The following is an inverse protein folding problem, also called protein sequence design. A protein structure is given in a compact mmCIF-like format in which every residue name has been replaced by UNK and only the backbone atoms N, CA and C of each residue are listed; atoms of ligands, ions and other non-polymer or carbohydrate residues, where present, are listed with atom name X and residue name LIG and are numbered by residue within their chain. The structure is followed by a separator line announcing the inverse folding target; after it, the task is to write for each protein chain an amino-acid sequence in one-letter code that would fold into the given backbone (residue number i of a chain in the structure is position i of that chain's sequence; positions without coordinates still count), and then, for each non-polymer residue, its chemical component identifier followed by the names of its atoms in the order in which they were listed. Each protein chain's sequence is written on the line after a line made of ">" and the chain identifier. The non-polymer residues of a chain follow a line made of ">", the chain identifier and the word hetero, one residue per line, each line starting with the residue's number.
data_IF_542724183320
#
_entry.id   IF_542724183320
#
_cell.length_a   1.000
_cell.length_b   1.000
_cell.length_c   1.000
_cell.angle_alpha   90.00
_cell.angle_beta   90.00
_cell.angle_gamma   90.00
#
_symmetry.space_group_name_H-M   'P 1'
#
loop_
_entity.id
_entity.type
_entity.pdbx_description
1 polymer ?
#
# COMPACT_ATOMS: atom_id res chain seq x y z
N UNK A 1 -4.47 27.98 -11.06
CA UNK A 1 -5.76 27.54 -10.35
C UNK A 1 -6.01 26.51 -12.12
N UNK A 2 -5.87 25.41 -11.91
CA UNK A 2 -6.40 24.57 -12.58
C UNK A 2 -7.36 24.08 -12.09
N UNK A 3 -8.56 23.64 -12.57
CA UNK A 3 -9.89 23.71 -12.71
C UNK A 3 -9.81 21.98 -12.30
N UNK A 4 -10.21 21.29 -11.31
CA UNK A 4 -10.45 19.60 -11.11
C UNK A 4 -11.84 19.48 -12.12
N UNK A 5 -11.34 18.91 -13.18
CA UNK A 5 -12.32 18.09 -14.25
C UNK A 5 -13.36 17.87 -13.04
N UNK A 6 -14.80 18.25 -12.81
CA UNK A 6 -16.40 17.49 -12.38
C UNK A 6 -16.19 16.26 -12.65
N UNK A 7 -16.13 15.27 -12.04
CA UNK A 7 -15.88 13.95 -12.36
C UNK A 7 -16.84 13.26 -11.84
N UNK A 8 -18.03 12.49 -12.77
CA UNK A 8 -19.28 12.37 -12.17
C UNK A 8 -19.21 11.04 -10.88
N UNK A 9 -19.76 10.99 -10.05
CA UNK A 9 -19.92 10.14 -8.67
C UNK A 9 -20.03 8.91 -9.76
N UNK A 10 -19.23 7.45 -9.01
CA UNK A 10 -19.25 6.26 -9.46
C UNK A 10 -20.68 5.18 -9.25
N UNK A 11 -21.33 4.78 -9.66
CA UNK A 11 -22.44 3.78 -10.17
C UNK A 11 -22.12 2.61 -9.10
N UNK A 12 -20.82 2.43 -8.85
CA UNK A 12 -21.07 1.41 -8.40
C UNK A 12 -19.38 1.31 -6.58
N UNK A 13 -19.65 1.37 -5.20
CA UNK A 13 -18.57 1.57 -4.54
C UNK A 13 -17.49 1.16 -4.70
N UNK A 14 -16.41 2.02 -5.12
CA UNK A 14 -14.97 2.19 -4.71
C UNK A 14 -14.07 1.70 -3.43
N UNK A 15 -13.23 1.09 -3.28
CA UNK A 15 -12.36 1.47 -2.45
C UNK A 15 -11.07 1.43 -3.02
N UNK A 16 -10.60 2.95 -2.14
CA UNK A 16 -9.06 3.16 -2.58
C UNK A 16 -8.11 2.58 -1.88
N UNK A 17 -7.36 2.14 -2.58
CA UNK A 17 -6.28 0.90 -1.40
C UNK A 17 -4.90 1.32 -1.17
N UNK A 18 -4.56 2.72 -1.47
CA UNK A 18 -2.90 3.08 -1.60
C UNK A 18 -3.22 4.37 -1.72
N UNK A 19 -3.55 5.14 -0.38
CA UNK A 19 -3.64 6.54 0.16
C UNK A 19 -2.66 7.33 0.21
N UNK A 20 -1.52 7.93 0.11
CA UNK A 20 -0.10 8.56 0.67
C UNK A 20 -0.64 10.17 1.41
N UNK A 21 -1.75 9.76 2.35
CA UNK A 21 -2.14 11.27 3.03
C UNK A 21 -1.57 11.62 3.93
N UNK A 22 0.00 11.01 4.27
CA UNK A 22 0.66 10.83 5.58
C UNK A 22 1.13 12.22 5.51
N UNK A 23 1.68 12.63 4.06
CA UNK A 23 2.56 14.33 4.25
C UNK A 23 1.53 15.16 4.30
N UNK A 24 2.45 16.02 5.42
CA UNK A 24 2.03 17.22 5.96
C UNK A 24 0.87 18.37 5.35
N UNK A 25 1.29 17.92 3.97
CA UNK A 25 0.69 19.23 2.93
C UNK A 25 -0.71 18.59 2.93
N UNK A 26 -1.58 17.12 3.46
CA UNK A 26 -3.00 17.16 3.23
C UNK A 26 -3.50 17.09 4.69
N UNK A 27 -2.68 17.05 5.78
CA UNK A 27 -3.22 17.53 7.26
C UNK A 27 -4.33 18.53 7.06
N UNK A 28 -4.36 19.59 6.54
CA UNK A 28 -5.53 20.48 6.79
C UNK A 28 -6.37 20.28 6.06
N UNK A 29 -6.32 19.61 4.71
CA UNK A 29 -7.49 19.48 3.66
C UNK A 29 -7.89 17.96 4.44
N UNK A 30 -7.78 17.18 4.85
CA UNK A 30 -7.60 15.76 5.50
C UNK A 30 -9.51 15.69 5.46
N UNK A 31 -10.32 16.15 6.24
CA UNK A 31 -11.42 15.96 6.75
C UNK A 31 -12.32 16.29 4.82
N UNK A 32 -11.69 17.25 4.37
CA UNK A 32 -12.21 17.91 3.06
C UNK A 32 -12.23 16.96 1.59
N UNK A 33 -11.01 16.17 1.92
CA UNK A 33 -10.42 15.16 0.64
C UNK A 33 -11.41 13.75 1.27
N UNK A 34 -11.98 13.36 2.46
CA UNK A 34 -12.55 12.26 2.87
C UNK A 34 -14.08 12.63 1.75
N UNK A 35 -14.31 13.78 2.27
CA UNK A 35 -15.84 14.53 2.39
C UNK A 35 -16.26 14.11 0.78
N UNK A 36 -15.04 14.89 -0.27
CA UNK A 36 -15.19 14.58 -1.56
C UNK A 36 -15.18 13.00 -2.19
N UNK A 37 -14.07 12.35 -1.54
CA UNK A 37 -13.98 11.06 -1.64
C UNK A 37 -15.40 10.02 -1.61
N UNK A 38 -16.06 10.19 -0.56
CA UNK A 38 -17.12 9.95 -0.27
C UNK A 38 -18.31 10.20 -1.24
N UNK A 39 -18.20 11.32 -1.60
CA UNK A 39 -19.59 12.05 -2.76
C UNK A 39 -19.22 11.84 -3.78
N UNK A 40 -18.17 11.17 -4.39
CA UNK A 40 -18.01 10.26 -5.58
C UNK A 40 -18.24 9.04 -5.31
N UNK A 41 -18.21 8.71 -4.62
CA UNK A 41 -18.25 7.09 -3.79
C UNK A 41 -17.61 5.96 -4.05
N UNK A 42 -16.69 6.69 -3.07
CA UNK A 42 -14.96 5.98 -2.76
C UNK A 42 -15.55 5.60 -1.16
N UNK A 43 -16.18 4.27 -0.98
CA UNK A 43 -16.28 4.24 0.12
C UNK A 43 -15.53 3.49 1.21
N UNK A 44 -14.31 3.53 0.79
CA UNK A 44 -13.28 3.04 1.72
C UNK A 44 -11.61 3.35 0.92
N UNK A 45 -11.19 3.75 2.49
CA UNK A 45 -9.86 4.36 1.57
C UNK A 45 -8.70 3.74 2.99
N UNK A 46 -7.70 3.15 2.34
CA UNK A 46 -6.45 2.51 2.92
C UNK A 46 -5.07 3.35 3.00
N UNK A 47 -5.13 4.05 3.97
CA UNK A 47 -3.84 4.96 4.51
C UNK A 47 -2.71 4.30 4.11
N UNK A 48 -1.53 4.49 3.60
CA UNK A 48 -0.16 3.74 3.53
C UNK A 48 0.50 4.13 3.92
N UNK A 49 1.47 2.99 5.33
CA UNK A 49 2.40 3.13 6.40
C UNK A 49 3.49 2.74 5.33
N UNK A 50 4.47 3.59 5.05
CA UNK A 50 6.23 3.45 4.41
C UNK A 50 6.83 3.31 5.50
N UNK A 51 7.18 3.84 6.89
CA UNK A 51 8.29 3.35 7.60
C UNK A 51 7.46 2.92 8.89
N UNK A 52 8.26 3.08 10.08
CA UNK A 52 7.74 3.08 11.56
C UNK A 52 6.86 4.30 11.81
N UNK A 53 7.01 4.91 11.65
CA UNK A 53 7.01 6.67 11.64
C UNK A 53 5.69 6.73 10.89
N UNK A 54 5.27 6.24 9.67
CA UNK A 54 4.32 6.69 8.75
C UNK A 54 3.85 5.97 9.09
N UNK A 55 3.58 5.03 9.84
CA UNK A 55 2.79 3.77 9.87
C UNK A 55 1.73 3.79 11.00
N UNK A 56 2.36 3.99 12.71
CA UNK A 56 2.12 5.03 13.31
C UNK A 56 1.07 5.86 13.27
N UNK A 57 1.39 6.85 12.25
CA UNK A 57 0.45 8.05 11.83
C UNK A 57 -0.75 7.39 10.91
N UNK A 58 -0.70 6.49 9.85
CA UNK A 58 -1.71 6.19 9.12
C UNK A 58 -2.61 5.40 10.17
N UNK A 59 -2.10 4.62 11.15
CA UNK A 59 -3.25 4.03 12.20
C UNK A 59 -3.69 5.30 13.04
N UNK A 60 -2.97 6.04 13.37
CA UNK A 60 -3.88 7.26 13.76
C UNK A 60 -4.96 7.80 13.51
N UNK A 61 -4.01 8.24 12.14
CA UNK A 61 -5.22 8.68 11.19
C UNK A 61 -6.42 7.91 10.62
N UNK A 62 -6.39 6.62 10.52
CA UNK A 62 -7.41 5.88 10.60
C UNK A 62 -8.42 5.35 11.70
N UNK A 63 -8.19 5.67 12.76
CA UNK A 63 -8.57 5.60 13.82
C UNK A 63 -9.09 7.07 14.80
N UNK A 64 -9.09 8.49 13.75
CA UNK A 64 -9.49 9.75 14.14
C UNK A 64 -11.00 9.51 14.43
N UNK A 65 -12.16 9.84 15.10
CA UNK A 65 -13.23 9.90 15.00
C UNK A 65 -14.36 10.75 14.27
N UNK A 66 -13.51 11.72 13.76
CA UNK A 66 -13.81 13.04 12.95
C UNK A 66 -13.48 12.44 11.72
N UNK A 67 -13.40 11.37 11.21
CA UNK A 67 -12.80 10.86 9.93
C UNK A 67 -13.06 9.57 9.43
N UNK A 68 -12.88 8.64 10.64
CA UNK A 68 -12.74 7.22 10.40
C UNK A 68 -13.99 6.83 10.32
N UNK A 69 -15.34 7.29 10.59
CA UNK A 69 -16.85 6.61 10.52
C UNK A 69 -17.58 8.14 9.30
N UNK A 70 -17.95 7.02 7.90
CA UNK A 70 -19.02 7.59 7.47
C UNK A 70 -20.37 8.22 8.29
N UNK A 71 -20.55 9.47 8.16
CA UNK A 71 -21.36 9.87 8.92
C UNK A 71 -22.91 9.68 8.69
N UNK A 72 -22.87 9.08 7.39
CA UNK A 72 -24.22 8.90 6.88
C UNK A 72 -24.72 7.04 6.94
N UNK A 73 -23.58 6.53 6.94
CA UNK A 73 -23.99 5.00 6.98
C UNK A 73 -23.45 4.58 8.71
N UNK A 74 -22.73 5.55 9.45
CA UNK A 74 -22.39 4.83 10.37
C UNK A 74 -21.12 3.83 10.17
N UNK A 75 -20.31 3.53 8.62
CA UNK A 75 -19.44 2.36 8.76
C UNK A 75 -18.20 2.72 8.59
N UNK A 76 -17.36 2.34 9.05
CA UNK A 76 -16.15 2.33 9.20
C UNK A 76 -15.26 2.29 7.70
N UNK A 77 -14.62 4.11 7.37
CA UNK A 77 -14.25 4.24 6.10
C UNK A 77 -12.63 4.14 5.87
N UNK A 78 -11.91 4.27 6.97
CA UNK A 78 -10.73 4.48 6.53
C UNK A 78 -10.03 3.32 7.55
N UNK A 79 -9.17 3.10 6.99
CA UNK A 79 -8.21 2.11 7.31
C UNK A 79 -6.58 2.59 7.32
N UNK A 80 -6.05 1.06 7.34
CA UNK A 80 -4.24 1.50 7.04
C UNK A 80 -3.58 0.41 6.68
N UNK A 81 -2.46 0.50 6.63
CA UNK A 81 -1.05 -0.12 6.20
C UNK A 81 -0.43 -0.25 7.12
N UNK A 82 0.57 -1.02 7.65
CA UNK A 82 1.64 -0.93 8.61
C UNK A 82 3.24 -1.62 7.93
N UNK A 83 3.89 -0.93 7.83
CA UNK A 83 5.54 -1.94 6.88
C UNK A 83 6.50 -0.73 6.89
N UNK A 84 7.55 -0.93 6.33
CA UNK A 84 8.96 -0.44 6.15
C UNK A 84 8.88 -0.83 4.53
N UNK A 85 8.92 0.60 4.17
CA UNK A 85 9.17 0.21 2.23
C UNK A 85 10.27 0.20 1.91
N UNK A 86 10.58 -0.41 0.71
CA UNK A 86 12.14 -0.60 0.35
C UNK A 86 13.37 0.45 0.47
N UNK A 87 12.83 1.55 0.12
CA UNK A 87 13.21 3.13 0.55
C UNK A 87 14.32 3.42 1.50
N UNK A 88 13.40 2.85 2.65
CA UNK A 88 13.83 2.70 4.30
C UNK A 88 14.38 1.67 4.88
N UNK A 89 14.56 0.15 4.04
CA UNK A 89 15.03 -0.91 4.28
C UNK A 89 16.26 -0.91 5.48
N UNK A 90 17.25 0.17 5.31
CA UNK A 90 18.57 0.49 5.78
C UNK A 90 18.17 0.95 6.98
N UNK A 91 16.98 1.52 7.58
CA UNK A 91 16.50 1.71 8.84
C UNK A 91 16.05 1.01 9.44
N UNK A 92 15.58 -0.39 9.04
CA UNK A 92 15.33 -1.63 9.89
C UNK A 92 16.10 -2.03 11.15
N UNK A 93 15.73 -1.61 12.70
CA UNK A 93 16.44 -1.89 13.62
C UNK A 93 15.49 -2.83 14.22
N UNK A 94 16.50 -2.76 15.70
CA UNK A 94 16.35 -4.05 16.92
C UNK A 94 15.10 -3.28 17.12
N UNK A 95 13.82 -4.06 17.17
CA UNK A 95 12.57 -3.79 17.80
C UNK A 95 11.72 -2.89 16.78
N UNK A 96 12.07 -2.90 15.69
CA UNK A 96 11.03 -2.22 14.06
C UNK A 96 9.54 -3.69 13.85
N UNK A 97 10.46 -4.80 14.22
CA UNK A 97 9.07 -5.63 14.04
C UNK A 97 8.17 -5.97 15.13
N UNK A 98 8.29 -5.22 16.20
CA UNK A 98 7.51 -5.48 17.51
C UNK A 98 6.74 -4.54 17.59
N UNK A 99 7.14 -3.20 16.91
CA UNK A 99 6.26 -1.89 16.46
C UNK A 99 5.57 -2.02 15.32
N UNK A 100 6.00 -2.59 14.52
CA UNK A 100 4.57 -2.94 13.33
C UNK A 100 4.11 -3.97 13.90
N UNK A 101 4.31 -4.99 14.60
CA UNK A 101 3.05 -5.93 15.25
C UNK A 101 2.20 -5.34 15.85
N UNK A 102 2.69 -4.76 16.80
CA UNK A 102 1.57 -3.85 17.48
C UNK A 102 1.08 -2.83 16.91
N UNK A 103 0.98 -1.94 15.76
CA UNK A 103 0.23 -2.05 14.93
C UNK A 103 -0.93 -2.65 14.16
N UNK A 104 0.16 -3.53 13.96
CA UNK A 104 -0.74 -4.76 13.15
C UNK A 104 -2.33 -5.57 13.88
N UNK A 105 -1.94 -5.48 15.03
CA UNK A 105 -3.00 -5.98 16.19
C UNK A 105 -4.28 -4.80 15.42
N UNK A 106 -4.42 -3.64 15.43
CA UNK A 106 -5.42 -2.83 15.34
C UNK A 106 -6.30 -2.82 14.35
N UNK A 107 -8.02 -3.12 15.06
CA UNK A 107 -8.81 -3.59 14.32
C UNK A 107 -8.64 -2.12 12.30
N UNK A 108 -8.09 -1.36 12.41
CA UNK A 108 -7.99 -0.51 11.43
C UNK A 108 -6.75 -0.90 10.33
N UNK A 109 -5.73 -1.43 11.22
CA UNK A 109 -4.65 -2.19 10.20
C UNK A 109 -4.45 -3.33 9.79
N UNK A 110 -5.37 -2.85 8.58
CA UNK A 110 -5.31 -3.73 7.41
C UNK A 110 -4.59 -5.17 6.91
N UNK A 111 -3.42 -4.96 6.92
CA UNK A 111 -1.94 -5.12 5.54
C UNK A 111 -1.38 -5.13 6.18
N UNK A 112 0.62 -5.72 5.82
CA UNK A 112 1.36 -5.69 5.70
C UNK A 112 2.12 -4.80 5.04
N UNK A 113 2.70 -3.85 5.20
CA UNK A 113 2.70 -2.59 3.92
C UNK A 113 3.36 -1.29 4.10
N UNK A 114 3.11 -0.43 2.90
CA UNK A 114 3.76 -1.21 1.87
C UNK A 114 5.59 -1.54 2.23
N UNK A 115 5.71 -3.06 1.70
CA UNK A 115 6.54 -3.26 1.75
C UNK A 115 7.29 -4.40 0.37
N UNK A 116 8.43 -4.29 0.29
CA UNK A 116 9.00 -4.96 -1.07
C UNK A 116 10.34 -4.58 -1.76
N UNK A 117 10.39 -4.43 -2.82
CA UNK A 117 11.34 -3.99 -3.50
C UNK A 117 11.68 -2.89 -4.59
N UNK A 118 12.53 -2.27 -4.51
CA UNK A 118 13.05 -0.88 -5.48
C UNK A 118 14.44 -1.21 -6.16
N UNK A 119 14.88 -2.22 -6.82
CA UNK A 119 16.12 -1.41 -7.69
C UNK A 119 16.27 -0.53 -8.84
N UNK A 120 15.24 0.71 -8.25
CA UNK A 120 15.52 1.16 -9.55
C UNK A 120 15.95 2.29 -8.85
N UNK A 121 15.14 2.78 -8.06
CA UNK A 121 16.15 3.77 -6.98
C UNK A 121 16.62 3.52 -6.19
N UNK A 122 16.39 1.98 -5.36
CA UNK A 122 17.64 2.10 -4.75
C UNK A 122 18.65 2.56 -3.49
N UNK A 123 17.37 3.19 -2.94
CA UNK A 123 18.37 4.13 -1.52
C UNK A 123 18.28 3.22 -0.12
N UNK A 124 18.10 1.92 -0.49
CA UNK A 124 18.55 0.99 0.28
C UNK A 124 19.65 0.14 -0.17
N UNK A 125 20.41 -0.71 0.24
CA UNK A 125 21.28 -1.71 -0.28
C UNK A 125 20.17 -3.03 -0.48
N UNK A 126 20.39 -3.21 -1.69
CA UNK A 126 19.65 -4.51 -1.82
C UNK A 126 19.18 -5.92 -0.79
N UNK A 127 20.47 -6.20 -0.48
CA UNK A 127 20.38 -7.08 0.62
C UNK A 127 19.71 -6.79 1.83
N UNK A 128 19.28 -5.65 2.34
CA UNK A 128 18.88 -4.73 3.15
C UNK A 128 17.34 -5.19 3.07
N UNK A 129 17.17 -4.79 1.70
CA UNK A 129 15.33 -4.58 0.77
C UNK A 129 15.08 -6.18 0.87
N UNK A 130 15.84 -7.16 0.35
CA UNK A 130 15.47 -8.63 0.60
C UNK A 130 15.31 -9.25 1.74
N UNK A 131 16.28 -8.92 3.00
CA UNK A 131 16.08 -8.94 3.93
C UNK A 131 14.78 -8.75 4.90
N UNK A 132 14.38 -7.32 4.53
CA UNK A 132 13.48 -6.58 5.35
C UNK A 132 12.16 -6.56 4.78
N UNK A 133 11.95 -7.65 3.39
CA UNK A 133 10.95 -7.67 3.39
C UNK A 133 10.61 -9.01 3.43
N UNK A 134 11.48 -10.23 3.31
CA UNK A 134 10.97 -11.18 4.43
C UNK A 134 10.73 -11.15 5.51
N UNK A 135 11.44 -10.69 6.37
CA UNK A 135 10.70 -10.57 7.38
C UNK A 135 9.46 -9.99 7.71
N UNK A 136 8.52 -8.60 7.16
CA UNK A 136 7.43 -8.27 6.87
C UNK A 136 7.00 -9.09 6.49
N UNK A 137 7.10 -9.94 5.03
CA UNK A 137 6.04 -11.57 4.68
C UNK A 137 6.21 -12.86 5.76
N UNK A 138 6.75 -12.76 6.29
CA UNK A 138 7.13 -13.61 8.05
C UNK A 138 5.85 -13.41 8.23
N UNK A 139 5.96 -12.16 8.91
CA UNK A 139 4.82 -11.21 10.14
C UNK A 139 3.59 -11.22 9.60
N UNK A 140 3.36 -11.18 8.15
CA UNK A 140 1.73 -11.41 7.69
C UNK A 140 1.43 -12.24 7.94
N UNK A 141 2.30 -13.59 7.29
CA UNK A 141 1.88 -15.11 7.82
C UNK A 141 1.38 -15.08 9.04
N UNK A 142 2.09 -14.92 10.46
CA UNK A 142 2.28 -14.94 11.47
C UNK A 142 0.81 -14.40 12.10
N UNK A 143 0.34 -13.24 11.04
CA UNK A 143 -0.58 -12.43 11.93
C UNK A 143 -1.44 -12.94 11.18
N UNK A 144 -1.96 -13.41 9.80
CA UNK A 144 -2.83 -14.03 8.73
C UNK A 144 -3.47 -12.73 8.43
N UNK A 145 -2.59 -11.30 7.98
CA UNK A 145 -2.46 -10.30 7.43
C UNK A 145 -1.94 -10.34 5.85
N UNK A 146 -3.11 -10.00 4.78
CA UNK A 146 -2.20 -9.49 3.57
C UNK A 146 -1.30 -8.89 3.56
N UNK A 147 -0.25 -8.99 2.21
CA UNK A 147 0.85 -8.23 1.93
C UNK A 147 0.28 -6.85 0.84
N UNK A 148 0.94 -5.47 0.84
CA UNK A 148 0.22 -4.17 0.75
C UNK A 148 2.12 -3.82 -0.06
N UNK A 149 2.33 -4.93 -1.58
CA UNK A 149 3.75 -5.34 -1.80
C UNK A 149 4.26 -4.03 -2.92
N UNK A 150 5.49 -3.50 -2.85
CA UNK A 150 5.95 -2.27 -3.87
C UNK A 150 6.96 -3.75 -4.74
N UNK A 151 6.90 -3.66 -5.98
CA UNK A 151 8.29 -3.52 -6.82
C UNK A 151 8.21 -2.76 -7.84
N UNK A 152 9.42 -2.70 -7.59
CA UNK A 152 9.53 -1.75 -8.95
C UNK A 152 11.50 -2.26 -9.52
N UNK A 153 11.94 -2.96 -11.01
CA UNK A 153 12.88 -3.38 -11.46
C UNK A 153 13.77 -4.12 -10.48
N UNK A 154 12.63 -5.40 -9.93
CA UNK A 154 13.25 -6.34 -8.89
C UNK A 154 12.09 -7.64 -9.14
N UNK A 155 11.45 -7.63 -10.32
CA UNK A 155 10.32 -8.53 -10.23
C UNK A 155 10.93 -10.43 -10.17
N UNK A 156 12.06 -10.94 -10.65
CA UNK A 156 12.72 -11.83 -9.89
C UNK A 156 12.96 -12.18 -8.75
N UNK A 157 13.49 -11.44 -8.32
CA UNK A 157 14.09 -11.14 -6.86
C UNK A 157 12.67 -11.27 -5.92
N UNK A 158 12.00 -10.24 -5.94
CA UNK A 158 10.79 -10.10 -5.24
C UNK A 158 9.90 -11.67 -5.01
N UNK A 159 9.88 -12.04 -6.30
CA UNK A 159 8.84 -13.88 -6.26
C UNK A 159 10.28 -14.71 -5.42
N UNK A 160 11.25 -14.20 -5.84
CA UNK A 160 12.07 -15.26 -4.89
C UNK A 160 12.79 -15.15 -3.02
N UNK A 161 12.27 -13.36 -2.86
CA UNK A 161 11.56 -13.60 -1.63
C UNK A 161 10.70 -14.35 -0.95
N UNK A 162 9.81 -14.22 -2.15
CA UNK A 162 7.89 -14.79 -1.43
C UNK A 162 8.14 -16.59 -1.52
N UNK A 163 8.92 -16.77 -2.46
CA UNK A 163 8.71 -18.13 -2.33
C UNK A 163 9.39 -18.83 -1.03
N UNK A 164 10.57 -18.58 -0.20
CA UNK A 164 11.67 -18.35 0.56
C UNK A 164 10.27 -18.63 1.71
N UNK A 165 9.31 -17.83 2.06
CA UNK A 165 8.18 -17.57 3.14
C UNK A 165 7.32 -19.16 3.21
N UNK A 166 7.35 -19.58 3.37
CA UNK A 166 6.84 -20.89 4.83
C UNK A 166 5.21 -20.07 4.99
N UNK A 167 4.58 -20.69 4.03
CA UNK A 167 2.78 -20.66 4.51
C UNK A 167 2.67 -19.36 4.30
N UNK A 168 2.80 -18.75 3.06
CA UNK A 168 2.22 -17.44 2.45
C UNK A 168 1.46 -17.94 1.72
N UNK A 169 0.37 -17.81 1.72
CA UNK A 169 -1.09 -17.55 0.66
C UNK A 169 -1.04 -16.27 -0.60
N UNK A 170 -0.75 -16.95 -1.94
CA UNK A 170 -0.45 -15.97 -2.61
C UNK A 170 -1.94 -15.08 -3.01
N UNK A 171 -3.10 -15.35 -2.92
CA UNK A 171 -4.27 -14.99 -3.00
C UNK A 171 -4.27 -13.73 -1.54
N UNK A 172 -2.92 -13.90 -0.48
CA UNK A 172 -2.84 -12.92 0.61
C UNK A 172 -1.57 -11.76 -0.41
N UNK A 173 -1.18 -12.08 -1.44
CA UNK A 173 -0.43 -11.24 -1.75
C UNK A 173 -1.03 -10.00 -2.73
N UNK A 174 -0.78 -8.20 -2.23
CA UNK A 174 -0.94 -7.46 -3.70
C UNK A 174 -0.35 -6.63 -3.95
N UNK A 175 0.47 -6.70 -5.29
CA UNK A 175 1.31 -5.91 -5.70
C UNK A 175 0.65 -4.73 -6.26
N UNK A 176 1.29 -3.69 -5.70
CA UNK A 176 0.68 -2.20 -6.19
C UNK A 176 1.31 -1.40 -6.79
N UNK A 177 0.16 -0.46 -7.38
CA UNK A 177 1.01 0.53 -8.81
C UNK A 177 1.37 -0.02 -9.73
N UNK A 178 1.11 -1.05 -10.04
CA UNK A 178 2.18 -1.95 -11.14
C UNK A 178 2.20 -1.26 -12.10
N UNK A 179 3.43 -1.36 -12.60
CA UNK A 179 4.18 -0.20 -14.03
C UNK A 179 5.10 -1.41 -15.05
N UNK A 180 4.57 -2.75 -14.39
CA UNK A 180 5.59 -3.84 -15.52
C UNK A 180 5.37 -4.39 -16.77
N UNK A 181 6.29 -4.96 -16.99
CA UNK A 181 6.12 -5.87 -17.95
C UNK A 181 4.50 -6.64 -18.48
N UNK A 182 3.59 -6.70 -19.38
CA UNK A 182 2.75 -7.97 -19.59
C UNK A 182 3.35 -9.33 -19.19
N UNK A 183 4.51 -9.82 -18.89
CA UNK A 183 5.06 -10.76 -18.69
C UNK A 183 4.66 -11.21 -17.17
N UNK A 184 5.09 -9.98 -16.58
CA UNK A 184 5.24 -9.96 -15.16
C UNK A 184 4.02 -10.25 -14.30
N UNK A 185 3.10 -9.13 -14.76
CA UNK A 185 1.57 -9.35 -14.89
C UNK A 185 0.84 -10.04 -14.96
N UNK A 186 1.19 -11.62 -16.00
CA UNK A 186 0.69 -12.83 -16.27
C UNK A 186 1.28 -13.48 -15.55
N UNK A 187 2.38 -13.72 -14.73
CA UNK A 187 3.17 -14.34 -14.29
C UNK A 187 2.61 -13.74 -12.65
N UNK A 188 2.18 -12.83 -11.72
CA UNK A 188 1.41 -12.57 -10.50
C UNK A 188 0.26 -13.31 -10.84
N UNK A 189 -0.70 -12.99 -11.96
CA UNK A 189 -2.16 -13.17 -11.94
C UNK A 189 -2.21 -15.16 -11.88
N UNK A 190 -0.85 -15.66 -12.51
CA UNK A 190 -0.61 -16.98 -12.50
C UNK A 190 -0.71 -17.34 -11.46
N UNK A 191 0.47 -17.49 -10.69
CA UNK A 191 0.37 -17.41 -9.17
C UNK A 191 -1.07 -17.23 -8.08
N UNK A 192 -1.65 -16.34 -8.66
CA UNK A 192 -3.06 -16.22 -7.74
C UNK A 192 -2.67 -14.66 -6.90
N UNK A 193 -2.26 -14.02 -7.20
CA UNK A 193 -1.81 -12.32 -6.80
C UNK A 193 -2.84 -11.73 -6.93
N UNK A 194 -3.09 -9.93 -6.22
CA UNK A 194 -3.90 -9.27 -6.98
C UNK A 194 -3.01 -8.58 -7.04
N UNK A 195 -3.23 -7.83 -8.14
CA UNK A 195 -2.62 -6.23 -8.49
C UNK A 195 -3.45 -5.30 -8.77
N UNK A 196 -2.76 -4.35 -8.22
CA UNK A 196 -3.36 -2.93 -8.40
C UNK A 196 -3.12 -1.89 -9.30
N UNK A 197 -3.87 -1.12 -9.77
CA UNK A 197 -3.99 -0.10 -10.50
C UNK A 197 -4.02 1.17 -10.54
N UNK A 198 -3.23 2.29 -10.82
CA UNK A 198 -3.24 4.17 -10.42
C UNK A 198 -3.54 4.42 -11.75
N UNK A 199 -3.67 5.85 -11.32
CA UNK A 199 -3.90 6.54 -12.52
C UNK A 199 -2.35 6.49 -13.42
N UNK A 200 -1.84 5.96 -13.35
CA UNK A 200 -0.46 5.76 -14.06
C UNK A 200 -0.97 5.20 -15.48
N UNK A 201 -2.18 4.46 -15.66
CA UNK A 201 -2.58 3.42 -16.60
C UNK A 201 -3.10 4.72 -17.69
N UNK A 202 -3.31 5.69 -17.27
CA UNK A 202 -3.86 7.09 -17.97
C UNK A 202 -2.62 7.71 -18.16
N UNK A 203 -1.83 7.60 -18.00
CA UNK A 203 -0.33 8.71 -18.14
C UNK A 203 0.22 7.96 -19.90
N UNK A 204 -0.47 8.63 -20.80
CA UNK A 204 0.05 8.52 -22.48
C UNK A 204 1.41 8.50 -22.37
N UNK A 205 2.01 9.21 -21.60
CA UNK A 205 3.67 9.51 -21.88
C UNK A 205 4.25 8.12 -21.36
N UNK A 206 3.80 7.62 -20.76
CA UNK A 206 4.63 6.11 -20.45
C UNK A 206 4.00 5.00 -20.79
N UNK A 207 2.84 5.07 -22.07
CA UNK A 207 2.68 3.95 -22.86
C UNK A 207 3.40 3.84 -24.14
N UNK A 208 4.16 5.02 -24.17
CA UNK A 208 5.21 5.02 -25.77
C UNK A 208 5.97 3.97 -25.13
N UNK A 209 6.21 3.27 -25.85
CA UNK A 209 7.20 2.02 -26.44
C UNK A 209 8.05 3.32 -26.83
N UNK A 210 9.45 2.90 -26.65
CA UNK A 210 10.78 3.38 -27.40
C UNK A 210 10.29 3.39 -28.63
N UNK A 211 10.63 4.10 -29.74
CA UNK A 211 10.85 3.88 -30.93
C UNK A 211 11.99 3.85 -31.77
#
# INVERSE_FOLDING_TARGET
>A
GGGFMDVPASAAPIVDIGLNLGHKSFQKSLPDIVARALGKGVTRMVITGTSQGASEAAVRMANDPALCIDPSTSQRILYATAGVHPHDAKHWGKGTAAALRALLEDPACVAVGECGLDFNRNFSPPDAQERVFEEQARLAVELGKPLFCHERDAHAKFLEVLDRVEGLDPARVCVHCFTGARSELEEYVRRGFFVGFTGCVCDDRRGAAPR
#
